data_IF_029695072080
#
_entry.id   IF_029695072080
#
_cell.length_a   1.000
_cell.length_b   1.000
_cell.length_c   1.000
_cell.angle_alpha   90.00
_cell.angle_beta   90.00
_cell.angle_gamma   90.00
#
_symmetry.space_group_name_H-M   'P 1'
#
loop_
_entity.id
_entity.type
_entity.pdbx_description
1 polymer ?
#
# COMPACT_ATOMS: atom_id res chain seq x y z
N UNK A 1 10.39 -4.61 -6.45
CA UNK A 1 9.27 -3.82 -7.21
C UNK A 1 9.21 -4.31 -8.57
N UNK A 2 9.67 -5.50 -9.06
CA UNK A 2 10.08 -5.77 -10.11
C UNK A 2 8.74 -6.53 -10.86
N UNK A 3 7.79 -7.30 -10.51
CA UNK A 3 6.97 -8.71 -10.45
C UNK A 3 5.37 -7.68 -10.99
N UNK A 4 5.02 -6.10 -10.92
CA UNK A 4 4.10 -6.01 -11.21
C UNK A 4 3.75 -4.57 -11.83
N UNK A 5 5.00 -3.96 -12.30
CA UNK A 5 5.24 -2.27 -12.93
C UNK A 5 4.31 -1.59 -11.92
N UNK A 6 4.27 -1.62 -10.65
CA UNK A 6 3.52 -0.57 -9.25
C UNK A 6 5.01 0.00 -9.63
N UNK A 7 4.95 1.25 -9.60
CA UNK A 7 5.95 2.30 -9.20
C UNK A 7 5.23 3.17 -7.97
N UNK A 8 6.03 3.16 -7.12
CA UNK A 8 5.65 3.48 -5.46
C UNK A 8 4.65 5.00 -5.50
N UNK A 9 4.93 5.79 -7.22
CA UNK A 9 4.10 6.62 -7.30
C UNK A 9 2.79 6.49 -7.28
N UNK A 10 2.35 5.18 -7.57
CA UNK A 10 0.69 4.70 -7.93
C UNK A 10 0.23 4.73 -6.46
N UNK A 11 1.42 4.05 -5.61
CA UNK A 11 0.47 3.62 -4.41
C UNK A 11 0.74 4.80 -3.27
N UNK A 12 1.47 5.85 -3.95
CA UNK A 12 1.52 7.09 -3.20
C UNK A 12 0.33 8.18 -2.78
N UNK A 13 -0.56 8.21 -3.69
CA UNK A 13 -1.81 8.49 -4.07
C UNK A 13 -3.35 7.98 -2.73
N UNK A 14 -2.77 6.35 -2.74
CA UNK A 14 -3.85 5.60 -2.08
C UNK A 14 -3.52 5.66 -0.14
N UNK A 15 -2.10 5.55 -0.52
CA UNK A 15 -1.51 5.23 1.09
C UNK A 15 -1.09 6.65 1.33
N UNK A 16 -0.70 7.60 1.44
CA UNK A 16 0.00 8.32 1.16
C UNK A 16 1.19 8.79 0.78
N UNK A 17 1.92 9.68 0.37
CA UNK A 17 2.88 10.25 -0.27
C UNK A 17 4.20 8.61 0.07
N UNK A 18 5.35 9.36 -0.75
CA UNK A 18 5.97 8.00 -0.96
C UNK A 18 7.37 7.86 -0.08
N UNK A 19 7.22 8.51 1.58
CA UNK A 19 7.70 8.35 2.72
C UNK A 19 6.66 7.72 3.31
N UNK A 20 5.60 7.61 3.13
CA UNK A 20 4.40 6.99 4.00
C UNK A 20 5.06 5.26 3.37
N UNK A 21 5.03 5.22 2.07
CA UNK A 21 5.01 3.82 1.33
C UNK A 21 6.60 3.22 1.84
N UNK A 22 7.34 3.71 2.19
CA UNK A 22 8.39 3.57 2.31
C UNK A 22 8.70 2.90 3.83
N UNK A 23 8.38 4.19 4.69
CA UNK A 23 8.26 3.44 5.95
C UNK A 23 7.19 2.13 6.56
N UNK A 24 6.16 1.40 5.47
CA UNK A 24 5.28 0.33 5.49
C UNK A 24 5.92 -0.45 5.28
N UNK A 25 6.96 -0.25 4.11
CA UNK A 25 7.88 -1.72 3.53
C UNK A 25 8.43 -2.02 4.29
N UNK A 26 9.44 -0.85 5.03
CA UNK A 26 10.29 -1.12 6.29
C UNK A 26 10.11 -1.79 7.20
N UNK A 27 8.23 -1.74 7.48
CA UNK A 27 7.76 -2.44 8.98
C UNK A 27 7.76 -0.92 10.03
N UNK A 28 8.11 0.35 9.47
CA UNK A 28 8.42 1.11 10.46
C UNK A 28 6.78 1.63 10.78
N UNK A 29 5.68 1.29 10.15
CA UNK A 29 4.51 2.10 9.89
C UNK A 29 3.40 0.97 9.81
N UNK A 30 2.92 0.49 10.17
CA UNK A 30 1.26 -0.67 9.99
C UNK A 30 0.45 0.30 9.19
N UNK A 31 -0.34 -0.58 8.29
CA UNK A 31 -1.51 0.02 7.48
C UNK A 31 -2.56 -0.21 8.08
N UNK A 32 -3.31 0.89 7.89
CA UNK A 32 -4.59 1.20 8.58
C UNK A 32 -5.91 0.95 7.69
N UNK A 33 -7.11 0.73 8.68
CA UNK A 33 -8.13 -0.02 7.63
C UNK A 33 -8.86 0.78 6.37
N UNK A 34 -8.39 1.91 6.75
CA UNK A 34 -8.58 3.14 5.16
C UNK A 34 -7.52 2.65 4.31
N UNK A 35 -6.49 2.73 4.35
CA UNK A 35 -5.01 2.33 3.47
C UNK A 35 -5.58 1.25 3.19
N UNK A 36 -5.74 -0.19 3.68
CA UNK A 36 -6.02 -1.62 3.22
C UNK A 36 -6.90 -1.71 2.23
N UNK A 37 -8.28 -1.42 2.76
CA UNK A 37 -9.25 -0.38 1.50
C UNK A 37 -8.94 -0.81 0.32
N UNK A 38 -8.51 1.04 0.63
CA UNK A 38 -7.67 0.98 -0.83
C UNK A 38 -6.88 -0.08 -1.57
N UNK A 39 -5.92 -0.45 -0.93
CA UNK A 39 -4.92 -1.36 -1.20
C UNK A 39 -5.57 -2.57 -1.93
N UNK A 40 -6.80 -3.29 -1.44
CA UNK A 40 -8.01 -4.27 -1.38
C UNK A 40 -8.16 -3.79 -2.72
N UNK A 41 -9.21 -2.73 -3.31
CA UNK A 41 -9.74 -2.13 -4.36
C UNK A 41 -8.68 -2.57 -5.16
N UNK A 42 -7.51 -1.59 -5.27
CA UNK A 42 -6.37 -1.45 -6.38
C UNK A 42 -6.13 -3.35 -6.35
N UNK A 43 -5.94 -4.32 -5.97
CA UNK A 43 -5.14 -5.24 -6.02
C UNK A 43 -6.10 -6.38 -6.16
N UNK A 44 -7.23 -6.16 -5.84
CA UNK A 44 -9.02 -7.12 -6.25
C UNK A 44 -8.58 -8.05 -5.39
N UNK A 45 -8.42 -7.88 -4.09
CA UNK A 45 -7.42 -8.97 -2.69
C UNK A 45 -8.61 -8.27 -1.85
N UNK A 46 -8.76 -9.89 -1.05
CA UNK A 46 -9.31 -9.25 0.76
C UNK A 46 -8.51 -8.07 1.21
N UNK A 47 -9.13 -6.87 1.81
CA UNK A 47 -8.35 -6.22 2.92
C UNK A 47 -7.67 -6.84 4.03
N UNK A 48 -8.38 -7.82 4.34
CA UNK A 48 -7.39 -8.80 5.59
C UNK A 48 -6.16 -9.54 5.32
N UNK A 49 -5.73 -9.22 3.97
CA UNK A 49 -4.42 -9.62 3.41
C UNK A 49 -3.41 -8.30 3.77
N UNK A 50 -3.89 -7.08 4.33
CA UNK A 50 -2.88 -5.88 4.41
C UNK A 50 -3.01 -5.74 5.91
N UNK A 51 -4.06 -6.16 6.95
CA UNK A 51 -3.76 -6.31 8.06
C UNK A 51 -3.72 -7.41 9.18
#
# INVERSE_FOLDING_TARGET
>A
MEQHALKQTDLSAEIGGQSVVSEILTGKREINARQAKALATRFSVSPAVFI
#
